data_IF_806812913034
#
_entry.id   IF_806812913034
#
_cell.length_a   1.000
_cell.length_b   1.000
_cell.length_c   1.000
_cell.angle_alpha   90.00
_cell.angle_beta   90.00
_cell.angle_gamma   90.00
#
_symmetry.space_group_name_H-M   'P 1'
#
loop_
_entity.id
_entity.type
_entity.pdbx_description
1 polymer ?
#
# COMPACT_ATOMS: atom_id res chain seq x y z
N UNK A 1 -10.43 5.88 15.60
CA UNK A 1 -11.44 5.28 14.42
C UNK A 1 -10.51 4.13 14.06
N UNK A 2 -11.05 2.77 14.15
CA UNK A 2 -10.57 1.68 13.82
C UNK A 2 -9.72 1.70 12.39
N UNK A 3 -9.16 1.44 12.10
CA UNK A 3 -8.23 1.12 11.24
C UNK A 3 -9.47 0.16 10.10
N UNK A 4 -9.67 -0.68 10.45
CA UNK A 4 -10.64 -1.42 9.76
C UNK A 4 -12.26 -0.82 9.75
N UNK A 5 -12.18 -0.43 10.48
CA UNK A 5 -13.46 0.78 10.68
C UNK A 5 -13.82 2.02 9.43
N UNK A 6 -12.45 2.26 8.94
CA UNK A 6 -11.82 3.41 7.83
C UNK A 6 -11.97 2.44 6.99
N UNK A 7 -11.17 1.57 6.93
CA UNK A 7 -11.26 0.49 5.51
C UNK A 7 -12.61 -0.40 4.85
N UNK A 8 -13.32 -0.73 6.18
CA UNK A 8 -14.92 -0.80 5.65
C UNK A 8 -15.75 -0.23 5.13
N UNK A 9 -15.61 1.32 5.55
CA UNK A 9 -16.74 2.61 5.29
C UNK A 9 -15.44 3.14 3.78
N UNK A 10 -14.33 2.65 3.74
CA UNK A 10 -14.39 3.09 1.55
C UNK A 10 -14.29 2.43 0.99
N UNK A 11 -14.29 0.68 1.64
CA UNK A 11 -15.03 0.22 0.35
C UNK A 11 -16.28 0.49 0.30
N UNK A 12 -17.13 0.40 1.08
CA UNK A 12 -18.52 0.91 0.73
C UNK A 12 -18.66 2.00 -0.12
N UNK A 13 -17.70 2.93 0.34
CA UNK A 13 -17.88 4.16 -0.58
C UNK A 13 -17.90 4.25 -2.02
N UNK A 14 -16.70 3.47 -1.68
CA UNK A 14 -16.21 3.21 -3.12
C UNK A 14 -16.95 2.05 -4.39
N UNK A 15 -17.64 0.71 -3.80
CA UNK A 15 -18.42 0.74 -4.56
C UNK A 15 -19.34 0.96 -4.45
N UNK A 16 -20.25 1.91 -3.92
CA UNK A 16 -21.77 2.42 -3.92
C UNK A 16 -21.29 3.75 -4.61
N UNK A 17 -20.00 4.10 -5.45
CA UNK A 17 -20.01 4.99 -6.56
C UNK A 17 -20.45 4.45 -7.88
N UNK A 18 -20.30 2.84 -7.95
CA UNK A 18 -20.93 2.56 -9.55
C UNK A 18 -19.31 2.46 -10.33
N UNK A 19 -18.58 3.29 -10.28
CA UNK A 19 -17.55 3.54 -11.04
C UNK A 19 -16.38 2.36 -10.50
N UNK A 20 -16.84 1.61 -10.10
CA UNK A 20 -15.66 0.51 -9.74
C UNK A 20 -15.23 -0.35 -10.47
N UNK A 21 -13.66 -0.54 -10.91
CA UNK A 21 -13.03 -1.64 -11.08
C UNK A 21 -12.72 -2.66 -10.31
N UNK A 22 -13.51 -3.93 -10.42
CA UNK A 22 -12.62 -4.72 -9.72
C UNK A 22 -11.69 -4.75 -9.12
N UNK A 23 -11.61 -5.34 -8.31
CA UNK A 23 -9.97 -5.56 -7.63
C UNK A 23 -9.29 -4.62 -7.55
N UNK A 24 -9.27 -3.22 -8.66
CA UNK A 24 -7.87 -2.72 -8.67
C UNK A 24 -8.22 -1.03 -7.86
N UNK A 25 -9.65 -1.08 -7.75
CA UNK A 25 -10.41 0.18 -7.24
C UNK A 25 -10.31 -0.25 -5.59
N UNK A 26 -9.89 -1.05 -4.97
CA UNK A 26 -9.87 -1.78 -3.39
C UNK A 26 -8.29 -1.62 -2.96
N UNK A 27 -7.42 -1.06 -3.89
CA UNK A 27 -6.22 -1.20 -3.24
C UNK A 27 -5.38 -0.28 -2.94
N UNK A 28 -6.04 1.15 -3.01
CA UNK A 28 -5.98 2.23 -2.29
C UNK A 28 -6.37 1.84 -0.58
N UNK A 29 -7.35 1.58 0.00
CA UNK A 29 -8.07 1.37 0.49
C UNK A 29 -7.36 -0.02 1.55
N UNK A 30 -7.03 -0.66 0.88
CA UNK A 30 -6.17 -2.14 1.32
C UNK A 30 -4.90 -1.57 1.86
N UNK A 31 -4.38 -0.90 1.38
CA UNK A 31 -2.83 -0.14 1.56
C UNK A 31 -2.82 0.72 2.61
N UNK A 32 -3.92 1.51 2.93
CA UNK A 32 -4.20 2.29 3.86
C UNK A 32 -4.08 1.30 5.23
N UNK A 33 -4.77 0.57 5.28
CA UNK A 33 -4.85 -0.46 6.23
C UNK A 33 -4.33 -0.92 6.84
N UNK A 34 -3.41 -1.88 5.33
CA UNK A 34 -2.10 -2.09 5.98
C UNK A 34 -0.78 -1.36 6.06
N UNK A 35 -0.61 -0.41 5.84
CA UNK A 35 0.04 0.34 6.55
C UNK A 35 0.09 1.08 7.72
N UNK A 36 -1.69 1.18 8.23
CA UNK A 36 -1.56 1.57 10.07
C UNK A 36 -1.06 0.46 10.26
N UNK A 37 -1.83 -0.56 10.25
CA UNK A 37 -1.68 -1.96 10.61
C UNK A 37 0.17 -1.90 11.20
N UNK A 38 0.72 -1.68 9.85
CA UNK A 38 2.24 -1.55 9.67
C UNK A 38 2.99 -0.73 10.80
N UNK A 39 2.20 0.30 11.45
CA UNK A 39 3.66 0.92 11.53
C UNK A 39 3.10 0.42 13.42
N UNK A 40 2.41 -0.37 14.10
CA UNK A 40 2.56 -0.87 15.39
C UNK A 40 3.11 -2.47 15.02
N UNK A 41 3.31 -2.60 14.46
CA UNK A 41 5.10 -3.96 14.24
C UNK A 41 5.85 -3.71 14.59
N UNK A 42 6.43 -4.60 14.99
CA UNK A 42 8.22 -4.62 15.19
C UNK A 42 8.78 -5.59 14.37
N UNK A 43 9.64 -5.50 13.72
CA UNK A 43 9.60 -4.41 12.54
C UNK A 43 8.57 -3.74 12.02
N UNK A 44 8.58 -2.04 12.13
CA UNK A 44 7.79 -1.97 11.38
C UNK A 44 8.00 -1.84 9.97
N UNK A 45 6.35 -1.78 9.39
CA UNK A 45 6.49 -2.27 7.82
C UNK A 45 5.53 -1.39 7.26
N UNK A 46 5.87 -1.13 5.97
CA UNK A 46 4.77 -0.31 5.08
C UNK A 46 4.46 -1.02 4.25
N UNK A 47 3.43 -1.04 2.99
CA UNK A 47 2.32 -1.50 1.98
C UNK A 47 2.92 -1.08 0.64
N UNK A 48 3.51 -1.78 -0.36
CA UNK A 48 3.40 -0.86 -1.53
C UNK A 48 2.76 -2.26 -2.33
N UNK A 49 1.55 -1.26 -2.79
CA UNK A 49 0.73 -2.22 -4.02
C UNK A 49 1.81 -1.79 -5.48
N UNK A 50 1.26 -2.85 -6.45
CA UNK A 50 1.55 -2.30 -7.81
C UNK A 50 3.87 -2.65 -7.81
N UNK A 51 4.03 -3.83 -7.14
CA UNK A 51 5.79 -3.57 -7.42
C UNK A 51 6.34 -4.50 -8.48
N UNK A 52 7.14 -3.80 -8.87
CA UNK A 52 8.41 -4.24 -9.88
C UNK A 52 8.68 -5.60 -9.95
N UNK A 53 8.41 -5.88 -10.88
CA UNK A 53 8.33 -7.85 -10.85
C UNK A 53 9.96 -7.96 -10.83
N UNK A 54 10.22 -8.98 -9.90
CA UNK A 54 11.69 -9.42 -9.66
C UNK A 54 12.08 -11.31 -10.09
N UNK A 55 10.99 -11.47 -10.90
CA UNK A 55 10.72 -12.96 -10.98
C UNK A 55 9.96 -13.80 -10.82
N UNK A 56 8.69 -13.22 -9.81
CA UNK A 56 7.50 -13.96 -9.80
C UNK A 56 6.34 -13.36 -10.84
N UNK A 57 6.40 -12.52 -11.83
CA UNK A 57 5.58 -12.58 -12.56
C UNK A 57 4.54 -10.74 -12.49
N UNK A 58 3.23 -11.10 -12.02
CA UNK A 58 2.94 -9.42 -11.73
C UNK A 58 2.53 -9.66 -9.95
N UNK A 59 3.27 -9.38 -9.45
CA UNK A 59 2.76 -9.13 -7.84
C UNK A 59 2.31 -7.92 -7.75
N UNK A 60 0.71 -8.22 -7.02
CA UNK A 60 0.13 -7.07 -6.65
C UNK A 60 0.64 -6.52 -5.31
N UNK A 61 1.32 -6.77 -4.46
CA UNK A 61 2.11 -5.67 -3.63
C UNK A 61 3.18 -6.69 -2.69
N UNK A 62 3.07 -5.81 -1.82
CA UNK A 62 4.78 -6.29 -0.82
C UNK A 62 4.40 -5.16 0.10
N UNK A 63 5.10 -6.03 1.89
CA UNK A 63 5.47 -5.68 2.92
C UNK A 63 6.55 -5.07 3.12
N UNK A 64 7.28 -4.14 3.28
CA UNK A 64 8.95 -3.54 3.56
C UNK A 64 9.04 -3.11 4.92
N UNK A 65 10.14 -4.28 5.27
CA UNK A 65 10.71 -3.18 6.36
C UNK A 65 11.46 -1.79 5.91
N UNK A 66 11.37 -1.08 7.27
CA UNK A 66 12.47 0.77 6.86
C UNK A 66 13.85 -0.09 6.29
N UNK A 67 14.57 -1.45 6.69
CA UNK A 67 15.80 -1.70 6.08
C UNK A 67 15.84 -1.64 4.74
N UNK A 68 14.94 -2.32 4.58
CA UNK A 68 14.81 -2.94 2.80
C UNK A 68 14.34 -1.42 1.61
N UNK A 69 14.42 -0.12 2.27
CA UNK A 69 14.34 0.90 1.58
C UNK A 69 15.76 0.99 1.05
N UNK A 70 16.03 1.93 -0.22
CA UNK A 70 17.22 2.26 0.04
C UNK A 70 17.73 4.11 0.55
N UNK A 71 18.43 3.93 1.15
CA UNK A 71 19.04 5.27 2.21
C UNK A 71 19.25 6.36 0.91
N UNK A 72 18.37 7.15 1.39
CA UNK A 72 18.42 8.58 0.53
C UNK A 72 19.72 9.19 0.47
N UNK A 73 20.98 8.86 0.55
CA UNK A 73 22.41 8.98 0.04
C UNK A 73 22.74 8.77 -1.15
N UNK A 74 22.12 7.58 -1.58
CA UNK A 74 22.84 6.77 -2.93
C UNK A 74 21.76 7.43 -3.86
N UNK A 75 21.96 8.57 -4.92
CA UNK A 75 21.17 9.03 -6.07
C UNK A 75 20.40 10.55 -6.07
N UNK A 76 20.82 11.83 -6.34
CA UNK A 76 20.35 12.64 -6.61
C UNK A 76 18.63 12.84 -7.05
N UNK A 77 17.44 13.15 -6.42
CA UNK A 77 16.98 13.72 -7.42
C UNK A 77 17.26 14.50 -8.44
N UNK A 78 16.98 14.63 -9.75
CA UNK A 78 17.03 15.96 -10.54
C UNK A 78 16.12 16.64 -11.08
N UNK A 79 16.30 17.71 -10.86
CA UNK A 79 15.12 18.66 -11.10
C UNK A 79 13.98 18.70 -12.04
N UNK A 80 12.60 19.04 -11.50
CA UNK A 80 11.35 19.41 -11.95
C UNK A 80 10.60 18.65 -12.86
#
# INVERSE_FOLDING_TARGET
MNPLETYLKELRDIRSSGEVVNETSYYGPLATLLNEVGKSLKPKVRCIINIKDRGAGLPDGGLFTQDQFQKATEGKPLPG
#
